data_IF_315430875087
#
_entry.id   IF_315430875087
#
_cell.length_a   1.000
_cell.length_b   1.000
_cell.length_c   1.000
_cell.angle_alpha   90.00
_cell.angle_beta   90.00
_cell.angle_gamma   90.00
#
_symmetry.space_group_name_H-M   'P 1'
#
loop_
_entity.id
_entity.type
_entity.pdbx_description
1 polymer ?
#
# COMPACT_ATOMS: atom_id res chain seq x y z
N UNK A 1 -3.12 5.32 -9.57
CA UNK A 1 -2.25 4.48 -9.94
C UNK A 1 -0.73 4.18 -9.46
N UNK A 2 0.08 5.83 -9.32
CA UNK A 2 1.67 5.65 -8.97
C UNK A 2 1.66 5.25 -7.56
N UNK A 3 0.51 5.57 -6.66
CA UNK A 3 -0.04 5.43 -5.57
C UNK A 3 -0.08 4.07 -4.77
N UNK A 4 -0.36 3.37 -6.16
CA UNK A 4 -0.86 1.85 -5.82
C UNK A 4 0.59 0.84 -6.06
N UNK A 5 0.88 0.99 -7.08
CA UNK A 5 2.54 0.64 -7.18
C UNK A 5 3.26 0.80 -5.86
N UNK A 6 3.52 2.00 -5.36
CA UNK A 6 4.53 2.40 -4.54
C UNK A 6 3.86 1.64 -2.96
N UNK A 7 2.43 2.27 -2.99
CA UNK A 7 1.97 1.04 -1.91
C UNK A 7 2.17 -1.02 -1.88
N UNK A 8 1.87 -0.89 -3.21
CA UNK A 8 2.41 -2.45 -3.60
C UNK A 8 4.05 -3.32 -3.25
N UNK A 9 5.02 -2.12 -4.01
CA UNK A 9 6.05 -1.93 -3.40
C UNK A 9 6.23 -2.11 -1.76
N UNK A 10 5.12 -1.15 -0.87
CA UNK A 10 5.60 -1.79 0.57
C UNK A 10 5.05 -2.83 1.26
N UNK A 11 4.08 -3.58 0.32
CA UNK A 11 3.92 -5.04 0.93
C UNK A 11 4.28 -6.25 0.24
N UNK A 12 4.88 -6.02 -0.99
CA UNK A 12 5.95 -6.73 -1.23
C UNK A 12 7.37 -6.79 -1.11
N UNK A 13 7.94 -5.58 -0.54
CA UNK A 13 9.40 -5.32 0.35
C UNK A 13 9.22 -6.52 1.66
N UNK A 14 8.15 -5.75 2.49
CA UNK A 14 7.66 -6.75 3.81
C UNK A 14 7.93 -8.37 3.72
N UNK A 15 7.54 -8.97 2.72
CA UNK A 15 7.33 -10.00 2.02
C UNK A 15 8.49 -10.66 1.49
N UNK A 16 9.46 -9.79 0.54
CA UNK A 16 10.57 -10.05 0.21
C UNK A 16 11.36 -10.59 1.37
N UNK A 17 11.76 -10.17 2.23
CA UNK A 17 13.00 -10.55 3.28
C UNK A 17 12.62 -11.60 3.75
N UNK A 18 11.16 -12.38 4.29
CA UNK A 18 10.94 -13.22 4.40
C UNK A 18 10.81 -14.74 3.73
N UNK A 19 10.18 -14.38 2.28
CA UNK A 19 10.11 -15.18 1.59
C UNK A 19 11.75 -15.45 0.97
N UNK A 20 12.14 -15.26 0.70
CA UNK A 20 13.89 -15.40 -0.24
C UNK A 20 14.71 -15.60 1.31
N UNK A 21 14.37 -15.25 2.63
CA UNK A 21 14.99 -16.14 3.12
C UNK A 21 14.96 -17.36 3.85
N UNK A 22 13.29 -17.41 3.53
CA UNK A 22 12.43 -18.95 3.95
C UNK A 22 13.34 -19.86 2.52
N UNK A 23 13.01 -19.63 1.09
CA UNK A 23 13.42 -20.14 -0.32
C UNK A 23 15.31 -20.88 0.45
N UNK A 24 15.76 -19.58 0.75
CA UNK A 24 17.48 -19.78 0.94
C UNK A 24 17.03 -20.86 1.88
N UNK A 25 17.12 -21.03 2.90
CA UNK A 25 16.63 -21.55 4.06
C UNK A 25 16.06 -23.64 3.12
N UNK A 26 15.47 -23.23 2.46
CA UNK A 26 14.79 -24.46 1.57
C UNK A 26 16.01 -25.04 0.76
N UNK A 27 16.67 -24.41 0.89
CA UNK A 27 17.37 -24.33 -0.38
C UNK A 27 17.03 -24.68 -1.96
N UNK A 28 15.68 -24.12 -2.15
CA UNK A 28 15.12 -23.64 -3.04
C UNK A 28 15.37 -22.56 -4.30
N UNK A 29 17.14 -22.94 -4.85
CA UNK A 29 17.41 -22.15 -5.73
C UNK A 29 16.49 -21.50 -7.06
N UNK A 30 15.33 -22.49 -7.19
CA UNK A 30 14.28 -21.91 -8.76
C UNK A 30 13.45 -20.85 -7.80
N UNK A 31 12.96 -20.66 -6.79
CA UNK A 31 12.11 -19.52 -5.49
C UNK A 31 13.06 -18.64 -5.74
N UNK A 32 14.16 -18.58 -5.09
CA UNK A 32 15.28 -17.44 -4.77
C UNK A 32 15.29 -16.95 -5.69
N UNK A 33 15.40 -17.22 -6.64
CA UNK A 33 15.73 -16.81 -8.63
C UNK A 33 14.51 -15.60 -8.68
N UNK A 34 13.33 -16.73 -9.21
CA UNK A 34 11.86 -15.97 -8.68
C UNK A 34 11.46 -14.78 -8.39
N UNK A 35 11.86 -14.67 -6.89
CA UNK A 35 11.73 -13.64 -5.97
C UNK A 35 12.43 -12.19 -6.58
N UNK A 36 14.37 -12.79 -6.78
CA UNK A 36 14.62 -11.60 -7.07
C UNK A 36 14.59 -10.73 -8.37
N UNK A 37 14.26 -11.29 -9.43
CA UNK A 37 13.81 -11.72 -10.79
C UNK A 37 12.28 -10.64 -10.99
N UNK A 38 11.10 -10.88 -10.07
CA UNK A 38 10.19 -10.07 -9.74
C UNK A 38 10.58 -9.20 -9.24
N UNK A 39 11.16 -8.86 -8.32
CA UNK A 39 11.69 -7.08 -7.24
C UNK A 39 12.41 -6.48 -8.27
N UNK A 40 13.24 -7.09 -9.43
CA UNK A 40 14.08 -6.27 -10.42
C UNK A 40 12.76 -5.86 -11.19
N UNK A 41 11.83 -7.04 -11.95
CA UNK A 41 10.52 -6.54 -12.78
C UNK A 41 10.01 -5.17 -12.34
N UNK A 42 9.51 -5.30 -11.21
CA UNK A 42 8.78 -4.50 -10.18
C UNK A 42 9.33 -2.84 -10.08
N UNK A 43 10.56 -2.57 -9.47
CA UNK A 43 11.58 -1.79 -9.32
C UNK A 43 12.07 -0.95 -10.47
N UNK A 44 12.05 -1.85 -11.77
CA UNK A 44 11.84 -1.12 -13.40
C UNK A 44 10.66 -0.33 -13.71
N UNK A 45 9.14 -1.02 -13.59
CA UNK A 45 8.05 -0.40 -13.26
C UNK A 45 7.67 1.09 -13.10
N UNK A 46 8.69 0.63 -11.32
CA UNK A 46 8.26 2.18 -10.60
C UNK A 46 9.19 3.40 -11.20
N UNK A 47 10.08 2.99 -11.69
CA UNK A 47 11.57 3.31 -11.94
C UNK A 47 12.51 3.83 -10.84
N UNK A 48 12.47 2.21 -9.57
CA UNK A 48 12.99 1.93 -8.73
C UNK A 48 14.75 1.64 -9.08
N UNK A 49 15.50 2.55 -9.53
CA UNK A 49 16.48 1.78 -10.47
C UNK A 49 17.83 1.30 -9.52
N UNK A 50 18.25 1.96 -7.96
CA UNK A 50 19.26 1.15 -7.40
C UNK A 50 18.50 -0.13 -6.61
N UNK A 51 16.94 0.22 -6.56
CA UNK A 51 16.65 -1.32 -6.32
C UNK A 51 16.28 -2.09 -7.25
N UNK A 52 16.17 -1.80 -8.77
CA UNK A 52 16.29 -2.38 -9.73
C UNK A 52 17.61 -3.06 -10.22
N UNK A 53 18.88 -2.26 -9.77
CA UNK A 53 20.29 -2.86 -9.84
C UNK A 53 20.52 -3.79 -8.82
N UNK A 54 19.78 -3.37 -7.79
CA UNK A 54 20.33 -4.67 -6.62
C UNK A 54 20.06 -5.49 -6.34
N UNK A 55 18.95 -5.74 -7.39
CA UNK A 55 17.90 -7.14 -7.58
C UNK A 55 18.13 -8.00 -8.58
N UNK A 56 18.87 -6.98 -9.71
CA UNK A 56 19.92 -7.35 -10.40
C UNK A 56 20.59 -8.13 -10.33
N UNK A 57 21.84 -7.71 -9.31
CA UNK A 57 23.10 -8.78 -8.59
C UNK A 57 22.21 -9.91 -7.73
N UNK A 58 21.51 -9.71 -7.45
CA UNK A 58 21.03 -10.80 -6.41
C UNK A 58 19.97 -12.25 -7.63
N UNK A 59 20.02 -11.55 -8.29
CA UNK A 59 19.30 -12.73 -9.30
C UNK A 59 20.37 -13.27 -9.97
N UNK A 60 21.24 -13.02 -10.49
CA UNK A 60 22.64 -13.29 -10.71
C UNK A 60 23.05 -13.84 -9.95
N UNK A 61 24.00 -13.36 -8.56
CA UNK A 61 24.41 -14.48 -7.63
C UNK A 61 24.10 -15.65 -7.43
N UNK A 62 22.10 -16.07 -7.43
CA UNK A 62 21.33 -17.08 -7.30
C UNK A 62 21.23 -17.75 -8.49
N UNK A 63 22.04 -17.06 -10.00
CA UNK A 63 21.72 -18.20 -11.02
C UNK A 63 22.99 -18.73 -11.04
N UNK A 64 24.15 -18.18 -10.07
CA UNK A 64 25.27 -18.55 -10.19
C UNK A 64 25.73 -19.61 -8.88
N UNK A 65 25.30 -19.63 -7.90
CA UNK A 65 24.56 -20.16 -6.81
C UNK A 65 25.83 -19.66 -5.92
N UNK A 66 26.26 -18.30 -6.36
CA UNK A 66 27.21 -17.62 -5.45
C UNK A 66 27.17 -18.07 -3.87
N UNK A 67 28.30 -18.02 -2.85
CA UNK A 67 27.95 -18.65 -1.77
C UNK A 67 27.24 -17.98 -0.40
N UNK A 68 27.01 -18.49 0.35
CA UNK A 68 25.52 -17.94 1.45
C UNK A 68 26.04 -16.23 1.60
N UNK A 69 27.15 -16.61 1.94
CA UNK A 69 28.32 -15.03 2.69
C UNK A 69 27.43 -13.43 1.30
N UNK A 70 27.87 -13.71 0.06
CA UNK A 70 27.40 -12.78 -0.96
C UNK A 70 26.34 -12.46 -1.11
N UNK A 71 25.08 -14.00 -0.88
CA UNK A 71 23.92 -13.42 -1.01
C UNK A 71 23.27 -13.01 0.14
N UNK A 72 23.73 -13.35 1.63
CA UNK A 72 23.49 -12.21 2.51
C UNK A 72 23.56 -10.86 2.37
N UNK A 73 25.09 -10.49 1.98
CA UNK A 73 25.13 -8.71 1.61
C UNK A 73 24.68 -8.16 0.63
N UNK A 74 23.97 -9.13 -0.65
CA UNK A 74 23.33 -8.68 -1.45
C UNK A 74 21.85 -8.47 -0.97
N UNK A 75 21.30 -9.38 -0.36
CA UNK A 75 19.84 -9.11 0.03
C UNK A 75 19.43 -8.10 1.00
N UNK A 76 20.60 -7.83 1.95
CA UNK A 76 20.84 -6.66 2.61
C UNK A 76 20.64 -5.20 1.83
N UNK A 77 21.30 -5.37 0.83
CA UNK A 77 21.37 -4.20 -0.01
C UNK A 77 20.60 -3.86 -1.09
N UNK A 78 19.80 -4.97 -1.12
CA UNK A 78 18.48 -4.52 -1.73
C UNK A 78 17.34 -4.58 -0.55
N UNK A 79 17.36 -4.77 0.48
CA UNK A 79 16.50 -4.51 1.63
C UNK A 79 16.98 -2.96 2.31
N UNK A 80 18.17 -2.37 2.14
CA UNK A 80 18.69 -0.99 2.38
C UNK A 80 18.11 -0.20 1.00
N UNK A 81 18.10 -0.80 -0.10
CA UNK A 81 17.49 0.48 -1.47
C UNK A 81 16.02 0.56 -1.15
N UNK A 82 15.20 -0.43 -0.85
CA UNK A 82 14.07 -0.78 -0.58
C UNK A 82 13.42 0.00 0.95
N UNK A 83 13.99 0.44 1.94
CA UNK A 83 13.98 1.44 2.92
C UNK A 83 14.26 2.61 2.17
N UNK A 84 15.11 3.18 1.40
CA UNK A 84 15.70 4.24 0.99
C UNK A 84 14.38 4.89 0.51
N UNK A 85 14.12 3.89 -0.43
CA UNK A 85 12.48 4.34 -1.53
C UNK A 85 11.27 4.33 -0.42
N UNK A 86 10.82 3.61 0.61
CA UNK A 86 10.04 4.11 1.67
C UNK A 86 9.91 4.79 1.93
N UNK A 87 11.16 5.45 3.08
CA UNK A 87 11.75 6.63 3.31
C UNK A 87 11.35 7.83 2.44
N UNK A 88 11.55 7.69 1.47
CA UNK A 88 11.34 8.93 0.36
C UNK A 88 9.64 8.76 0.18
N UNK A 89 9.16 7.53 0.39
CA UNK A 89 7.59 7.65 0.15
C UNK A 89 6.53 7.85 1.67
N UNK A 90 7.08 8.01 2.20
CA UNK A 90 6.79 8.35 3.88
C UNK A 90 5.78 9.83 3.86
N UNK A 91 6.66 10.47 3.07
CA UNK A 91 6.28 12.30 3.25
C UNK A 91 4.65 12.09 2.43
N UNK A 92 4.92 11.38 1.36
CA UNK A 92 3.54 11.28 0.60
C UNK A 92 2.45 10.72 0.89
N UNK A 93 2.49 9.68 1.91
CA UNK A 93 1.48 9.30 2.99
C UNK A 93 1.07 10.19 4.37
N UNK A 94 2.20 10.87 4.56
CA UNK A 94 2.46 11.89 5.44
C UNK A 94 1.72 13.25 5.30
N UNK A 95 0.53 13.58 4.48
CA UNK A 95 -0.05 14.75 4.96
C UNK A 95 -1.26 14.42 5.02
N UNK A 96 -2.00 13.95 6.33
CA UNK A 96 -2.88 14.68 6.96
C UNK A 96 -2.73 15.55 7.22
N UNK A 97 -2.75 16.65 5.92
CA UNK A 97 -2.54 18.44 6.73
C UNK A 97 -3.65 18.18 7.49
N UNK A 98 -3.05 18.67 8.79
CA UNK A 98 -3.60 19.28 9.68
C UNK A 98 -4.02 20.21 9.42
N UNK A 99 -5.34 20.09 8.85
CA UNK A 99 -6.34 20.80 8.54
C UNK A 99 -6.94 21.05 9.96
N UNK A 100 -7.39 22.35 10.44
CA UNK A 100 -7.95 22.53 11.87
C UNK A 100 -9.56 21.65 12.02
N UNK A 101 -9.66 21.23 13.00
CA UNK A 101 -10.69 20.60 13.28
C UNK A 101 -12.14 21.33 12.50
N UNK A 102 -12.22 20.50 11.34
CA UNK A 102 -13.08 21.21 10.45
C UNK A 102 -14.88 20.68 12.23
N UNK A 103 -15.90 21.79 11.98
CA UNK A 103 -16.98 22.06 13.11
C UNK A 103 -17.71 20.37 12.65
N UNK A 104 -18.04 19.99 13.26
CA UNK A 104 -18.40 18.32 13.31
C UNK A 104 -19.72 18.35 12.16
N UNK A 105 -19.44 17.35 11.05
CA UNK A 105 -20.82 17.02 10.33
C UNK A 105 -21.72 17.17 10.70
N UNK A 106 -22.87 18.27 10.43
CA UNK A 106 -24.12 18.06 10.92
C UNK A 106 -24.64 16.37 9.76
N UNK A 107 -25.55 15.57 9.99
CA UNK A 107 -26.18 14.86 10.10
C UNK A 107 -26.63 14.71 8.36
N UNK A 108 -27.40 15.76 8.16
CA UNK A 108 -27.86 16.06 6.96
C UNK A 108 -26.46 16.48 5.77
N UNK A 109 -25.21 16.36 6.00
CA UNK A 109 -23.99 16.88 5.65
C UNK A 109 -23.49 15.51 5.38
N UNK A 110 -23.58 14.67 6.53
CA UNK A 110 -22.79 13.59 6.41
C UNK A 110 -23.80 12.62 5.40
N UNK A 111 -24.74 12.70 5.52
CA UNK A 111 -25.91 11.47 4.90
C UNK A 111 -25.49 12.12 3.22
N UNK A 112 -25.70 13.55 3.15
CA UNK A 112 -25.22 13.58 1.56
C UNK A 112 -24.03 13.20 1.10
N UNK A 113 -22.93 13.04 1.76
CA UNK A 113 -21.64 12.66 1.71
C UNK A 113 -21.53 11.01 1.64
N UNK A 114 -22.15 10.80 2.36
CA UNK A 114 -22.29 9.03 2.11
C UNK A 114 -23.26 8.22 1.09
N UNK A 115 -24.24 9.15 0.45
CA UNK A 115 -24.35 9.04 -0.48
C UNK A 115 -24.15 9.47 -1.98
N UNK A 116 -23.21 10.33 -1.55
CA UNK A 116 -22.30 10.55 -2.85
C UNK A 116 -21.27 9.86 -3.04
N UNK A 117 -20.77 9.45 -2.29
CA UNK A 117 -19.89 8.31 -1.69
C UNK A 117 -20.64 6.93 -2.32
N UNK A 118 -21.66 6.44 -1.97
CA UNK A 118 -22.15 5.25 -3.31
C UNK A 118 -22.34 5.47 -4.08
N UNK A 119 -22.76 6.14 -4.86
CA UNK A 119 -22.53 6.36 -5.94
C UNK A 119 -21.45 6.44 -6.32
N UNK A 120 -20.62 7.01 -6.15
CA UNK A 120 -18.86 7.22 -7.06
C UNK A 120 -18.03 5.53 -6.41
N UNK A 121 -18.51 4.88 -5.48
CA UNK A 121 -18.26 3.44 -5.20
C UNK A 121 -19.18 2.54 -6.34
N UNK A 122 -20.24 2.74 -6.52
CA UNK A 122 -20.84 1.96 -7.61
C UNK A 122 -19.97 2.14 -9.26
N UNK A 123 -19.68 3.42 -9.33
CA UNK A 123 -18.87 4.12 -10.56
C UNK A 123 -17.42 3.94 -10.20
N UNK A 124 -17.23 2.53 -9.76
CA UNK A 124 -15.43 2.03 -9.40
C UNK A 124 -14.65 3.26 -9.95
N UNK A 125 -14.85 4.94 -9.38
CA UNK A 125 -14.24 5.82 -9.63
C UNK A 125 -12.96 6.53 -8.75
N UNK A 126 -12.00 6.35 -9.24
CA UNK A 126 -10.88 7.25 -8.42
C UNK A 126 -11.42 8.60 -7.61
N UNK A 127 -12.34 8.98 -7.89
CA UNK A 127 -13.26 9.66 -7.09
C UNK A 127 -13.46 9.39 -5.54
N UNK A 128 -14.02 8.28 -5.54
CA UNK A 128 -14.84 7.47 -4.44
C UNK A 128 -13.14 7.85 -3.04
N UNK A 129 -12.08 7.28 -3.65
CA UNK A 129 -10.80 7.27 -2.66
C UNK A 129 -11.15 8.91 -2.19
N UNK A 130 -11.10 10.37 -2.99
CA UNK A 130 -10.81 11.39 -2.40
C UNK A 130 -11.95 11.68 -1.68
N UNK A 131 -13.27 11.24 -1.97
CA UNK A 131 -14.46 11.09 -0.97
C UNK A 131 -14.33 11.03 0.29
N UNK A 132 -14.00 9.96 0.06
CA UNK A 132 -13.83 8.72 1.66
C UNK A 132 -12.88 9.38 2.40
N UNK A 133 -11.84 9.70 1.91
CA UNK A 133 -10.82 10.27 2.72
C UNK A 133 -11.01 11.72 3.41
N UNK A 134 -11.93 12.74 2.46
CA UNK A 134 -12.03 13.64 2.76
C UNK A 134 -13.40 13.66 3.80
N UNK A 135 -14.15 12.46 3.65
CA UNK A 135 -15.06 12.33 4.78
C UNK A 135 -14.64 11.35 6.34
N UNK A 136 -13.72 10.58 5.98
CA UNK A 136 -12.76 10.41 7.04
C UNK A 136 -12.39 11.34 8.09
N UNK A 137 -11.80 12.37 7.17
CA UNK A 137 -11.24 13.44 8.33
C UNK A 137 -12.08 14.61 9.14
N UNK A 138 -13.32 14.71 8.31
CA UNK A 138 -14.31 15.31 8.67
C UNK A 138 -14.87 14.43 10.00
N UNK A 139 -15.39 13.21 10.24
CA UNK A 139 -15.79 12.61 10.80
C UNK A 139 -14.77 12.40 12.24
N UNK A 140 -13.39 12.98 12.08
CA UNK A 140 -12.79 12.63 13.26
C UNK A 140 -13.39 13.28 14.95
N UNK A 141 -13.11 12.60 15.65
CA UNK A 141 -14.26 12.81 16.82
C UNK A 141 -15.62 12.84 16.95
N UNK A 142 -16.12 11.85 15.53
CA UNK A 142 -17.05 11.94 15.74
C UNK A 142 -17.95 10.02 15.70
N UNK A 143 -18.72 9.62 16.32
CA UNK A 143 -19.61 8.00 16.33
C UNK A 143 -18.68 7.62 14.90
N UNK A 144 -18.91 8.33 13.81
CA UNK A 144 -18.98 7.54 12.57
C UNK A 144 -17.24 7.53 12.14
N UNK A 145 -16.45 7.91 13.16
CA UNK A 145 -14.74 7.92 12.71
C UNK A 145 -14.15 7.07 12.30
N UNK A 146 -14.70 5.49 13.44
CA UNK A 146 -14.09 4.12 13.00
C UNK A 146 -14.72 3.50 11.83
N UNK A 147 -16.11 3.58 11.50
CA UNK A 147 -16.85 3.58 10.42
C UNK A 147 -16.32 4.09 8.79
N UNK A 148 -16.31 5.06 8.91
CA UNK A 148 -15.65 6.37 8.17
C UNK A 148 -14.21 5.66 7.82
N UNK A 149 -13.30 5.62 8.79
CA UNK A 149 -11.93 5.46 8.43
C UNK A 149 -11.53 3.83 7.90
N UNK A 150 -12.85 3.22 8.12
CA UNK A 150 -12.78 1.36 7.22
C UNK A 150 -13.16 1.67 6.23
N UNK A 151 -14.14 2.54 5.80
CA UNK A 151 -14.66 2.88 4.06
C UNK A 151 -13.58 3.63 3.56
N UNK A 152 -12.66 4.40 4.07
CA UNK A 152 -11.60 4.95 3.48
C UNK A 152 -10.55 3.63 3.16
N UNK A 153 -9.84 3.25 4.16
CA UNK A 153 -8.84 1.96 3.80
C UNK A 153 -9.78 1.97 2.78
N UNK A 154 -11.21 0.82 2.57
CA UNK A 154 -11.43 -0.25 1.61
C UNK A 154 -11.38 0.08 0.41
N UNK A 155 -11.74 1.36 0.11
CA UNK A 155 -11.66 2.41 -0.76
C UNK A 155 -10.33 2.46 -1.36
N UNK A 156 -9.47 2.83 -0.73
CA UNK A 156 -7.86 2.98 -0.73
C UNK A 156 -7.48 1.24 -1.55
N UNK A 157 -7.99 0.36 -1.16
CA UNK A 157 -7.53 -0.77 -1.61
C UNK A 157 -8.45 -1.82 -2.44
N UNK A 158 -9.18 -0.75 -2.68
CA UNK A 158 -9.86 -0.73 -4.28
C UNK A 158 -10.88 -2.21 -3.71
N UNK A 159 -11.42 -2.17 -2.38
CA UNK A 159 -12.68 -3.06 -2.07
C UNK A 159 -13.76 -2.51 -1.90
N UNK A 160 -14.73 -1.90 -3.17
CA UNK A 160 -15.14 -1.56 -3.26
C UNK A 160 -16.70 -2.23 -2.51
N UNK A 161 -16.66 -3.58 -2.22
CA UNK A 161 -17.83 -4.25 -1.71
C UNK A 161 -17.54 -4.39 -0.05
N UNK A 162 -16.30 -4.05 0.15
CA UNK A 162 -16.16 -3.72 2.10
C UNK A 162 -16.34 -2.41 2.11
N UNK A 163 -16.14 -1.89 1.63
CA UNK A 163 -16.66 -0.12 1.69
C UNK A 163 -18.09 0.29 1.51
N UNK A 164 -18.48 -0.61 0.07
CA UNK A 164 -20.11 -0.59 0.33
C UNK A 164 -21.13 -1.18 1.49
N UNK A 165 -20.42 -1.94 2.02
CA UNK A 165 -21.08 -2.51 3.35
C UNK A 165 -20.85 -1.91 4.85
N UNK A 166 -19.77 -1.32 4.83
CA UNK A 166 -18.93 -0.24 5.53
C UNK A 166 -20.16 0.77 5.65
N UNK A 167 -20.26 1.16 4.51
CA UNK A 167 -20.83 2.46 4.03
C UNK A 167 -22.86 2.30 4.32
N UNK A 168 -23.36 0.98 4.25
CA UNK A 168 -24.58 0.78 4.55
C UNK A 168 -24.69 0.64 6.37
N UNK A 169 -23.51 0.22 7.22
CA UNK A 169 -23.70 0.28 8.24
C UNK A 169 -23.22 1.13 9.08
N UNK A 170 -23.05 2.57 8.41
CA UNK A 170 -23.03 3.96 8.97
C UNK A 170 -24.55 4.47 8.57
N UNK A 171 -24.93 4.29 7.19
CA UNK A 171 -26.61 4.74 7.42
C UNK A 171 -27.62 4.65 7.92
N UNK A 172 -26.98 2.78 8.47
CA UNK A 172 -28.28 2.33 9.80
C UNK A 172 -27.74 2.84 11.01
N UNK A 173 -27.05 4.05 11.52
CA UNK A 173 -26.13 3.99 12.48
C UNK A 173 -26.59 5.54 13.08
N UNK A 174 -26.75 6.23 11.87
CA UNK A 174 -26.68 7.77 11.67
C UNK A 174 -28.28 7.95 11.62
#
# INVERSE_FOLDING_TARGET
>A
MYRQMLRRLCREQVAFDIDFSGARVAADTATTRRIAHTLRGLAGTIGALQVQMAAAALEHACLRNEPDNELDALQAQVTAELDTVLAGLAPLDLEPELAPALPALDGPTLQAGLARLRELLDDNGGAALKLAARLSREARGSPAEALLSTIAAAAEDYDFEQALRTLQEVESAV
#
